data_IF_558271307459
#
_entry.id   IF_558271307459
#
_cell.length_a   1.000
_cell.length_b   1.000
_cell.length_c   1.000
_cell.angle_alpha   90.00
_cell.angle_beta   90.00
_cell.angle_gamma   90.00
#
_symmetry.space_group_name_H-M   'P 1'
#
loop_
_entity.id
_entity.type
_entity.pdbx_description
1 polymer ?
#
# COMPACT_ATOMS: atom_id res chain seq x y z
N UNK A 1 -6.84 -17.90 -23.39
CA UNK A 1 -6.83 -16.24 -23.04
C UNK A 1 -7.34 -16.36 -21.45
N UNK A 2 -7.05 -16.29 -20.40
CA UNK A 2 -7.76 -16.28 -19.25
C UNK A 2 -7.65 -15.00 -18.82
N UNK A 3 -9.08 -14.67 -18.77
CA UNK A 3 -9.66 -13.46 -18.21
C UNK A 3 -9.36 -13.20 -16.87
N UNK A 4 -8.21 -12.48 -16.40
CA UNK A 4 -7.69 -11.72 -15.02
C UNK A 4 -9.33 -10.86 -14.79
N UNK A 5 -9.86 -11.40 -13.69
CA UNK A 5 -10.80 -11.10 -13.01
C UNK A 5 -10.84 -10.34 -11.77
N UNK A 6 -10.27 -8.65 -11.94
CA UNK A 6 -10.17 -7.81 -10.70
C UNK A 6 -11.21 -7.69 -10.34
N UNK A 7 -11.59 -7.51 -8.94
CA UNK A 7 -12.38 -7.17 -8.01
C UNK A 7 -13.14 -5.58 -7.96
N UNK A 8 -12.31 -4.65 -8.19
CA UNK A 8 -12.20 -3.59 -7.97
C UNK A 8 -11.76 -3.26 -9.77
N UNK A 9 -12.03 -1.79 -9.93
CA UNK A 9 -11.37 -1.77 -11.87
C UNK A 9 -10.30 -0.80 -11.14
N UNK A 10 -9.22 -1.06 -12.18
CA UNK A 10 -7.97 -0.31 -12.49
C UNK A 10 -8.14 1.38 -12.34
N UNK A 11 -9.30 2.14 -12.61
CA UNK A 11 -9.15 3.25 -12.50
C UNK A 11 -9.54 3.63 -11.35
N UNK A 12 -10.67 2.84 -10.35
CA UNK A 12 -11.13 2.89 -8.94
C UNK A 12 -9.70 3.13 -8.43
N UNK A 13 -8.50 1.90 -8.62
CA UNK A 13 -7.55 1.25 -7.86
C UNK A 13 -6.53 2.82 -7.98
N UNK A 14 -6.48 3.43 -9.22
CA UNK A 14 -5.44 4.33 -9.39
C UNK A 14 -5.97 5.73 -8.26
N UNK A 15 -7.73 6.03 -8.80
CA UNK A 15 -8.02 7.08 -7.73
C UNK A 15 -7.66 6.89 -6.27
N UNK A 16 -8.01 5.36 -5.53
CA UNK A 16 -7.67 5.51 -4.02
C UNK A 16 -5.89 6.01 -3.94
N UNK A 17 -5.12 5.31 -4.72
CA UNK A 17 -3.75 5.29 -4.80
C UNK A 17 -3.30 6.84 -4.94
N UNK A 18 -3.84 7.46 -5.95
CA UNK A 18 -3.46 9.00 -6.37
C UNK A 18 -3.88 9.98 -4.65
N UNK A 19 -5.54 9.41 -4.15
CA UNK A 19 -5.72 10.30 -2.81
C UNK A 19 -4.85 10.41 -1.93
N UNK A 20 -4.94 8.51 -1.77
CA UNK A 20 -3.67 8.25 -0.53
C UNK A 20 -1.89 9.56 -0.42
N UNK A 21 -1.67 9.09 -1.81
CA UNK A 21 -0.57 10.25 -2.46
C UNK A 21 -0.83 11.68 -1.94
N UNK A 22 -1.59 12.39 -2.49
CA UNK A 22 -2.11 13.72 -2.48
C UNK A 22 -2.98 13.84 -0.77
N UNK A 23 -2.87 13.45 0.18
CA UNK A 23 -2.84 13.46 1.32
C UNK A 23 -1.77 13.50 2.34
N UNK A 24 -1.00 12.53 1.95
CA UNK A 24 0.18 12.04 2.59
C UNK A 24 1.16 13.70 2.29
N UNK A 25 1.48 13.78 0.80
CA UNK A 25 2.41 14.81 1.00
C UNK A 25 2.22 16.22 0.60
N UNK A 26 0.75 16.53 1.91
CA UNK A 26 0.77 17.71 2.50
C UNK A 26 1.66 17.83 3.82
N UNK A 27 2.09 16.90 4.16
CA UNK A 27 3.11 16.78 5.76
C UNK A 27 4.51 17.02 5.24
N UNK A 28 4.95 17.00 6.21
CA UNK A 28 6.98 16.74 5.92
C UNK A 28 7.47 15.16 6.15
N UNK A 29 6.06 14.44 6.62
CA UNK A 29 7.19 13.23 7.21
C UNK A 29 5.50 12.02 7.36
N UNK A 30 5.53 11.21 7.84
CA UNK A 30 4.92 10.32 8.30
C UNK A 30 5.22 8.87 8.21
N UNK A 31 4.57 8.31 9.63
CA UNK A 31 4.92 6.83 10.33
C UNK A 31 3.82 6.03 9.94
N UNK A 32 4.00 4.95 8.94
CA UNK A 32 3.08 4.21 8.79
C UNK A 32 3.32 2.90 9.46
N UNK A 33 2.51 2.30 10.02
CA UNK A 33 1.93 0.96 10.96
C UNK A 33 1.31 0.07 10.43
N UNK A 34 1.08 -1.76 10.76
CA UNK A 34 0.14 -2.14 10.19
C UNK A 34 -0.60 -2.58 11.63
N UNK A 35 -1.85 -2.41 11.59
CA UNK A 35 -2.82 -2.16 12.74
C UNK A 35 -3.24 -3.46 12.72
N UNK A 36 -3.70 -3.80 11.55
CA UNK A 36 -5.13 -5.34 11.84
C UNK A 36 -4.12 -6.32 10.53
N UNK A 37 -4.20 -7.28 11.39
CA UNK A 37 -4.66 -8.49 9.74
C UNK A 37 -4.98 -9.34 10.24
N UNK A 38 -6.22 -10.27 10.04
CA UNK A 38 -6.98 -10.65 10.09
C UNK A 38 -6.78 -12.14 9.37
N UNK A 39 -5.60 -12.44 8.33
CA UNK A 39 -5.36 -13.36 7.64
C UNK A 39 -6.02 -13.57 5.80
N UNK A 40 -6.81 -12.41 5.37
CA UNK A 40 -7.68 -11.89 4.77
C UNK A 40 -7.56 -10.68 4.07
N UNK A 41 -7.17 -9.50 4.98
CA UNK A 41 -7.23 -8.18 4.67
C UNK A 41 -6.57 -7.63 5.80
N UNK A 42 -5.78 -6.34 4.98
CA UNK A 42 -4.44 -5.91 5.87
C UNK A 42 -4.77 -4.24 6.36
N UNK A 43 -5.08 -3.91 7.28
CA UNK A 43 -4.87 -2.14 7.44
C UNK A 43 -3.62 -2.02 7.82
N UNK A 44 -3.39 -0.43 6.85
CA UNK A 44 -2.29 -0.27 7.29
C UNK A 44 -2.99 1.43 8.18
N UNK A 45 -2.00 1.95 8.81
CA UNK A 45 -2.68 3.62 9.37
C UNK A 45 -0.98 4.23 8.72
N UNK A 46 -1.35 5.62 9.20
CA UNK A 46 -0.67 6.28 9.14
C UNK A 46 -0.53 7.53 10.42
N UNK A 47 0.48 8.02 10.78
CA UNK A 47 0.31 8.55 11.84
C UNK A 47 1.21 10.09 11.54
N UNK A 48 0.99 11.40 12.43
CA UNK A 48 1.62 12.38 12.31
C UNK A 48 2.35 12.10 13.91
N UNK A 49 2.19 11.45 14.49
CA UNK A 49 2.23 11.79 16.35
C UNK A 49 1.95 10.19 16.92
N UNK A 50 3.05 9.59 16.82
CA UNK A 50 2.89 7.67 17.60
C UNK A 50 2.52 7.76 18.55
N UNK A 51 2.74 9.38 19.82
CA UNK A 51 2.03 9.09 21.12
C UNK A 51 0.85 9.15 21.28
N UNK A 52 0.02 9.60 20.08
CA UNK A 52 -1.29 9.11 20.22
C UNK A 52 -2.14 8.45 19.35
N UNK A 53 -3.39 7.85 19.97
CA UNK A 53 -4.05 6.65 19.57
C UNK A 53 -4.52 6.85 17.97
N UNK A 54 -4.92 7.93 17.55
CA UNK A 54 -5.88 8.20 16.44
C UNK A 54 -4.62 7.98 15.34
N UNK A 55 -5.32 7.00 14.16
CA UNK A 55 -4.55 7.73 12.76
C UNK A 55 -5.05 8.97 11.91
N UNK A 56 -3.92 9.55 11.16
CA UNK A 56 -4.63 10.39 10.31
C UNK A 56 -5.02 9.54 8.97
N UNK A 57 -4.77 8.72 8.70
CA UNK A 57 -5.30 7.61 7.76
C UNK A 57 -4.94 6.20 8.03
N UNK A 58 -6.24 5.40 7.19
CA UNK A 58 -6.11 4.32 7.35
C UNK A 58 -6.02 4.28 6.09
N UNK A 59 -5.10 2.76 5.63
CA UNK A 59 -5.41 1.88 4.09
C UNK A 59 -5.89 0.50 4.39
N UNK A 60 -6.74 0.39 3.97
CA UNK A 60 -7.10 -1.03 3.90
C UNK A 60 -7.14 -2.25 2.57
N UNK A 61 -7.20 -2.98 2.53
CA UNK A 61 -6.72 -4.12 1.75
C UNK A 61 -7.23 -4.95 1.71
N UNK A 62 -8.47 -5.35 0.61
CA UNK A 62 -9.20 -6.43 0.96
C UNK A 62 -8.96 -7.92 0.04
N UNK A 63 -8.90 -9.15 0.45
CA UNK A 63 -8.66 -10.21 -0.41
C UNK A 63 -6.97 -10.39 -0.49
N UNK A 64 -6.07 -9.72 0.40
CA UNK A 64 -4.79 -9.96 -0.19
C UNK A 64 -4.33 -11.67 -0.62
N UNK A 65 -3.24 -11.53 -1.53
CA UNK A 65 -2.90 -13.03 -2.03
C UNK A 65 -1.25 -12.77 -1.41
N UNK A 66 -1.23 -11.80 -0.74
CA UNK A 66 0.57 -11.51 -0.60
C UNK A 66 1.10 -10.58 -0.18
N UNK A 67 2.05 -10.04 1.50
CA UNK A 67 2.49 -9.38 1.89
C UNK A 67 3.97 -9.55 2.22
N UNK A 68 4.65 -8.05 1.93
CA UNK A 68 6.35 -8.11 2.48
C UNK A 68 6.22 -6.19 2.65
N UNK A 69 6.15 -6.55 3.88
CA UNK A 69 6.37 -5.24 4.78
C UNK A 69 6.55 -5.19 6.34
N UNK A 70 7.36 -4.48 6.91
CA UNK A 70 7.58 -4.19 8.34
C UNK A 70 6.25 -4.01 8.99
N UNK A 71 6.54 -4.36 10.13
CA UNK A 71 5.13 -3.98 10.86
C UNK A 71 4.84 -2.29 11.09
N UNK A 72 6.35 -1.75 11.16
CA UNK A 72 6.36 -0.05 10.77
C UNK A 72 7.84 0.71 10.40
N UNK A 73 7.03 1.73 9.62
CA UNK A 73 8.03 2.19 8.88
C UNK A 73 8.00 4.02 8.73
N UNK A 74 8.76 4.71 8.59
CA UNK A 74 8.96 5.80 8.38
C UNK A 74 8.74 6.15 6.47
N UNK A 75 8.29 7.53 6.15
CA UNK A 75 8.25 7.88 4.54
C UNK A 75 8.64 9.19 4.83
N UNK A 76 9.37 9.61 3.80
CA UNK A 76 9.67 10.90 3.34
C UNK A 76 8.39 11.71 2.27
N UNK A 77 7.76 12.22 2.86
CA UNK A 77 6.71 12.53 1.53
C UNK A 77 6.70 13.17 0.88
N UNK A 78 8.15 13.95 0.34
CA UNK A 78 8.42 14.25 -0.75
C UNK A 78 8.39 13.61 -1.85
N UNK A 79 8.15 12.08 -1.55
CA UNK A 79 8.19 11.44 -3.12
C UNK A 79 6.60 10.49 -3.01
N UNK A 80 6.21 9.99 -3.49
CA UNK A 80 4.67 9.25 -3.38
C UNK A 80 4.94 7.96 -2.63
N UNK A 81 3.87 7.68 -1.46
CA UNK A 81 4.19 6.94 -0.63
C UNK A 81 3.75 5.33 -0.79
N UNK A 82 3.18 5.59 -1.76
CA UNK A 82 2.36 4.39 -2.68
C UNK A 82 2.08 4.34 -3.78
N UNK A 83 2.62 2.97 -4.33
CA UNK A 83 2.89 3.34 -5.91
C UNK A 83 2.10 1.55 -6.43
N UNK A 84 1.58 1.29 -7.99
CA UNK A 84 1.44 0.40 -8.68
C UNK A 84 2.63 -0.52 -8.89
N UNK A 85 2.50 -1.53 -8.90
CA UNK A 85 3.59 -2.17 -9.01
C UNK A 85 3.34 -2.05 -10.66
N UNK A 86 5.04 -2.25 -11.67
CA UNK A 86 4.83 -2.17 -13.62
C UNK A 86 5.04 -3.84 -13.25
N UNK A 87 4.93 -3.96 -14.62
CA UNK A 87 4.55 -5.33 -15.20
C UNK A 87 5.89 -6.38 -14.94
N UNK A 88 7.03 -5.28 -15.03
CA UNK A 88 8.80 -6.59 -14.52
C UNK A 88 8.68 -6.72 -12.82
N UNK A 89 8.14 -5.89 -12.51
CA UNK A 89 8.03 -6.35 -10.55
C UNK A 89 7.13 -7.20 -10.48
N UNK A 90 6.00 -6.94 -11.22
CA UNK A 90 5.27 -8.20 -10.75
C UNK A 90 5.35 -9.59 -11.69
N UNK A 91 6.21 -9.56 -12.91
CA UNK A 91 6.98 -10.62 -13.17
C UNK A 91 7.84 -11.55 -11.98
N UNK A 92 8.78 -10.57 -11.36
CA UNK A 92 9.65 -10.68 -10.20
C UNK A 92 9.05 -11.53 -9.21
N UNK A 93 8.30 -10.70 -8.75
CA UNK A 93 7.58 -11.06 -7.43
C UNK A 93 6.54 -12.62 -7.90
N UNK A 94 5.81 -13.06 -9.18
CA UNK A 94 5.16 -14.09 -9.25
C UNK A 94 6.26 -15.16 -9.07
N UNK A 95 7.69 -15.01 -9.75
CA UNK A 95 8.21 -16.43 -9.58
C UNK A 95 9.04 -16.35 -8.09
N UNK A 96 8.70 -15.11 -7.06
CA UNK A 96 9.47 -15.62 -6.07
C UNK A 96 8.60 -16.00 -5.12
N UNK A 97 7.64 -16.03 -4.88
CA UNK A 97 6.18 -15.56 -4.03
C UNK A 97 5.12 -16.27 -4.80
N UNK A 98 4.83 -16.70 -5.60
CA UNK A 98 3.83 -17.76 -6.53
C UNK A 98 2.27 -17.05 -6.15
N UNK A 99 2.72 -15.41 -6.51
CA UNK A 99 1.87 -14.39 -6.26
C UNK A 99 0.70 -14.47 -7.45
N UNK A 100 -0.52 -14.88 -7.08
CA UNK A 100 -1.68 -15.17 -7.97
C UNK A 100 -2.32 -13.98 -9.09
N UNK A 101 -2.32 -14.69 -10.29
CA UNK A 101 -2.57 -13.80 -11.24
C UNK A 101 -3.84 -13.25 -11.18
N UNK A 102 -4.45 -11.83 -10.96
CA UNK A 102 -5.65 -11.36 -10.54
C UNK A 102 -5.61 -10.50 -9.56
N UNK A 103 -4.47 -10.28 -9.06
CA UNK A 103 -3.93 -9.28 -7.92
C UNK A 103 -3.44 -7.95 -8.61
N UNK A 104 -3.87 -6.66 -7.66
CA UNK A 104 -2.75 -5.27 -7.66
C UNK A 104 -1.77 -6.02 -7.12
N UNK A 105 -0.53 -5.48 -7.33
CA UNK A 105 0.75 -5.37 -6.42
C UNK A 105 0.86 -3.94 -6.24
N UNK A 106 0.72 -3.36 -4.71
CA UNK A 106 0.97 -2.11 -4.61
C UNK A 106 2.62 -1.89 -3.50
N UNK A 107 3.23 -1.23 -3.78
CA UNK A 107 3.99 -1.05 -3.50
C UNK A 107 4.64 0.19 -2.38
N UNK A 108 4.91 0.23 -1.60
CA UNK A 108 5.54 1.16 -0.94
C UNK A 108 6.76 1.70 -1.06
N UNK A 109 7.09 2.88 -0.74
CA UNK A 109 8.43 3.71 -0.63
C UNK A 109 8.70 3.56 1.04
N UNK A 110 9.80 3.29 1.24
CA UNK A 110 10.07 4.19 2.75
C UNK A 110 11.42 4.35 2.86
N UNK A 111 11.84 5.53 3.89
CA UNK A 111 12.82 6.42 4.10
C UNK A 111 14.05 6.00 3.61
N UNK A 112 14.99 6.15 3.66
CA UNK A 112 16.63 5.37 4.03
C UNK A 112 16.82 4.35 2.73
N UNK A 113 15.63 4.19 1.92
CA UNK A 113 16.65 2.93 0.79
C UNK A 113 16.56 3.98 -0.55
N UNK A 114 17.73 3.87 -1.18
CA UNK A 114 17.84 4.38 -1.98
C UNK A 114 17.04 3.73 -4.07
N UNK A 115 15.67 4.28 -3.99
CA UNK A 115 14.86 3.81 -4.54
C UNK A 115 14.72 2.24 -5.09
N UNK A 116 15.16 1.48 -4.31
CA UNK A 116 15.98 0.07 -4.68
C UNK A 116 15.05 -0.55 -4.15
N UNK A 117 14.48 -0.44 -2.93
CA UNK A 117 13.76 -1.61 -1.96
C UNK A 117 11.92 -0.91 -1.47
N UNK A 118 11.24 -1.82 -1.76
CA UNK A 118 9.97 -1.27 -1.85
C UNK A 118 9.36 -2.65 -1.18
N UNK A 119 8.46 -2.30 -0.22
CA UNK A 119 7.63 -2.85 0.31
C UNK A 119 6.08 -3.07 -0.31
N UNK A 120 6.33 -4.02 -0.54
CA UNK A 120 4.53 -4.71 -1.33
C UNK A 120 3.73 -5.15 -0.56
N UNK A 121 2.43 -5.67 -1.31
CA UNK A 121 1.02 -5.87 -0.91
C UNK A 121 0.41 -6.08 -2.11
N UNK A 122 -0.19 -7.52 -1.87
CA UNK A 122 -0.59 -8.24 -3.07
C UNK A 122 -2.31 -8.24 -2.42
N UNK A 123 -3.28 -7.61 -3.43
CA UNK A 123 -4.62 -7.67 -2.49
C UNK A 123 -5.68 -7.64 -3.81
N UNK A 124 -6.85 -7.39 -4.22
CA UNK A 124 -7.92 -7.27 -5.31
C UNK A 124 -8.77 -6.33 -4.71
N UNK A 125 -8.91 -5.37 -3.98
CA UNK A 125 -8.83 -3.71 -3.86
C UNK A 125 -8.03 -3.46 -2.54
N UNK A 126 -8.23 -1.70 -3.09
CA UNK A 126 -7.43 -0.52 -1.79
C UNK A 126 -8.98 -0.13 -1.51
N UNK A 127 -8.98 0.74 -0.20
CA UNK A 127 -9.34 1.56 -0.01
C UNK A 127 -8.94 2.42 1.10
N UNK A 128 -9.15 3.99 1.68
CA UNK A 128 -8.42 4.91 2.47
C UNK A 128 -9.70 5.71 2.77
N UNK A 129 -9.37 5.97 3.80
CA UNK A 129 -10.15 6.27 5.48
C UNK A 129 -8.90 7.41 5.78
N UNK A 130 -9.51 9.00 5.38
CA UNK A 130 -8.52 9.96 5.39
C UNK A 130 -9.56 10.60 6.83
N UNK A 131 -9.10 10.74 7.98
CA UNK A 131 -9.18 11.21 8.90
C UNK A 131 -8.63 12.78 9.66
N UNK A 132 -9.92 13.64 9.47
CA UNK A 132 -9.50 15.25 9.93
C UNK A 132 -8.41 15.42 11.09
N UNK A 133 -7.72 16.18 10.37
CA UNK A 133 -6.35 16.65 11.36
C UNK A 133 -6.92 17.69 12.56
#
# INVERSE_FOLDING_TARGET
MNEQRFLMNETEVIQVVESINEYVSKELWMDFDVALSNGWDLTIIGRLDNTLQEANIEITFEQMSFVSIPFGWKTDTLSCVIQLSNQKEIEELSNNFEVEIGNYIFKFIADDFNDEKYYFVGAKKIACLLLDK
#
